data_IF_532845918130
#
_entry.id   IF_532845918130
#
_cell.length_a   1.000
_cell.length_b   1.000
_cell.length_c   1.000
_cell.angle_alpha   90.00
_cell.angle_beta   90.00
_cell.angle_gamma   90.00
#
_symmetry.space_group_name_H-M   'P 1'
#
loop_
_entity.id
_entity.type
_entity.pdbx_description
1 polymer ?
#
# COMPACT_ATOMS: atom_id res chain seq x y z
N UNK A 1 -6.66 10.83 -10.09
CA UNK A 1 -7.16 11.10 -11.54
C UNK A 1 -8.25 10.39 -11.91
N UNK A 2 -9.60 10.96 -13.01
CA UNK A 2 -10.45 9.81 -13.10
C UNK A 2 -10.55 10.95 -14.57
N UNK A 3 -11.18 9.74 -14.90
CA UNK A 3 -11.49 9.47 -16.76
C UNK A 3 -12.80 9.18 -17.03
N UNK A 4 -13.68 9.87 -17.07
CA UNK A 4 -15.41 9.72 -17.57
C UNK A 4 -15.59 9.79 -19.16
N UNK A 5 -16.19 8.93 -19.48
CA UNK A 5 -16.67 8.81 -21.30
C UNK A 5 -18.75 8.55 -20.72
N UNK A 6 -18.88 9.60 -20.86
CA UNK A 6 -20.31 9.98 -20.96
C UNK A 6 -21.20 8.87 -22.07
N UNK A 7 -22.54 8.15 -22.08
CA UNK A 7 -22.75 7.54 -22.86
C UNK A 7 -23.00 8.19 -24.40
N UNK A 8 -22.11 7.32 -25.44
CA UNK A 8 -21.80 7.87 -26.44
C UNK A 8 -21.76 6.68 -27.49
N UNK A 9 -22.55 6.42 -28.61
CA UNK A 9 -22.27 5.49 -29.37
C UNK A 9 -22.16 3.69 -28.51
N UNK A 10 -23.44 4.30 -28.14
CA UNK A 10 -23.64 2.82 -27.44
C UNK A 10 -22.99 2.30 -26.01
N UNK A 11 -21.99 2.98 -25.89
CA UNK A 11 -20.45 2.88 -24.59
C UNK A 11 -20.32 4.37 -23.88
N UNK A 12 -20.49 3.29 -22.42
CA UNK A 12 -20.25 4.02 -21.06
C UNK A 12 -18.82 3.75 -20.60
N UNK A 13 -18.26 4.39 -19.84
CA UNK A 13 -17.35 4.11 -19.27
C UNK A 13 -16.85 5.02 -17.96
N UNK A 14 -16.82 4.47 -17.11
CA UNK A 14 -16.36 5.44 -15.93
C UNK A 14 -14.55 4.75 -15.33
N UNK A 15 -13.13 5.43 -15.49
CA UNK A 15 -12.32 4.85 -14.80
C UNK A 15 -11.82 6.24 -13.94
N UNK A 16 -11.50 5.63 -13.04
CA UNK A 16 -10.50 6.57 -11.59
C UNK A 16 -9.11 6.01 -11.35
N UNK A 17 -7.69 6.63 -11.05
CA UNK A 17 -6.48 5.95 -11.01
C UNK A 17 -6.24 6.76 -9.71
N UNK A 18 -5.43 6.44 -8.82
CA UNK A 18 -5.22 7.25 -7.65
C UNK A 18 -4.05 6.65 -7.66
N UNK A 19 -2.29 7.32 -7.40
CA UNK A 19 -1.55 7.28 -7.04
C UNK A 19 -0.76 7.82 -5.73
N UNK A 20 -0.51 7.24 -4.79
CA UNK A 20 0.05 7.78 -3.44
C UNK A 20 0.96 7.26 -3.05
N UNK A 21 2.54 8.36 -2.97
CA UNK A 21 3.55 8.00 -2.11
C UNK A 21 3.98 8.22 -0.92
N UNK A 22 3.85 7.53 0.09
CA UNK A 22 4.06 7.99 1.76
C UNK A 22 5.55 7.36 1.74
N UNK A 23 5.94 8.19 2.41
CA UNK A 23 7.83 7.22 2.69
C UNK A 23 7.74 7.38 4.38
N UNK A 24 8.19 6.43 5.15
CA UNK A 24 8.97 7.13 6.68
C UNK A 24 9.81 7.96 6.56
N UNK A 25 9.96 8.96 7.35
CA UNK A 25 10.88 9.62 7.26
C UNK A 25 11.07 10.14 8.88
N UNK A 26 12.11 9.35 9.86
CA UNK A 26 12.67 9.86 11.06
C UNK A 26 13.58 10.80 10.54
N UNK A 27 13.67 12.06 11.60
CA UNK A 27 14.91 13.02 11.41
C UNK A 27 16.22 12.38 12.40
N UNK A 28 15.88 11.77 13.01
CA UNK A 28 17.03 11.07 14.15
C UNK A 28 16.96 9.92 14.59
N UNK A 29 18.26 9.04 14.92
CA UNK A 29 17.84 7.20 15.14
C UNK A 29 17.06 7.36 16.52
N UNK A 30 16.53 8.81 17.46
CA UNK A 30 16.69 8.90 18.81
C UNK A 30 14.65 9.15 18.62
N UNK A 31 14.40 9.82 17.58
CA UNK A 31 13.01 9.81 17.16
C UNK A 31 12.48 8.62 16.50
N UNK A 32 12.75 7.36 15.67
CA UNK A 32 12.62 6.40 15.85
C UNK A 32 13.00 5.71 17.27
N UNK A 33 13.22 4.85 18.03
CA UNK A 33 13.74 4.85 19.01
C UNK A 33 12.56 4.90 20.00
N UNK A 34 12.35 6.63 19.98
CA UNK A 34 11.13 6.90 21.10
C UNK A 34 9.83 6.51 20.50
N UNK A 35 9.38 6.60 19.43
CA UNK A 35 8.33 5.90 18.48
C UNK A 35 8.28 4.34 18.56
N UNK A 36 9.02 3.52 19.16
CA UNK A 36 8.85 1.76 19.11
C UNK A 36 9.13 1.86 20.77
N UNK A 37 8.39 0.65 20.86
CA UNK A 37 8.05 0.11 22.65
C UNK A 37 9.29 -0.63 22.88
N UNK A 38 9.74 -0.80 21.67
CA UNK A 38 11.01 -1.66 21.85
C UNK A 38 12.24 -0.68 21.19
N UNK A 39 12.96 -0.02 21.49
CA UNK A 39 14.19 1.42 21.14
C UNK A 39 15.33 0.64 20.81
N UNK A 40 14.76 -0.04 19.85
CA UNK A 40 16.07 -1.11 18.60
C UNK A 40 16.47 -0.19 18.00
N UNK A 41 17.72 0.33 17.63
CA UNK A 41 18.25 1.52 16.42
C UNK A 41 18.55 0.51 15.15
N UNK A 42 18.91 -0.75 15.54
CA UNK A 42 19.30 -1.56 14.52
C UNK A 42 18.64 -1.69 13.08
N UNK A 43 17.23 -1.10 13.21
CA UNK A 43 16.48 -1.25 12.02
C UNK A 43 15.93 0.47 11.54
N UNK A 44 16.90 1.44 12.25
CA UNK A 44 16.92 2.33 11.53
C UNK A 44 16.72 2.78 9.89
N UNK A 45 17.97 2.12 9.83
CA UNK A 45 18.29 2.46 8.08
C UNK A 45 17.34 1.50 7.14
N UNK A 46 16.61 0.16 7.99
CA UNK A 46 15.77 -0.54 6.70
C UNK A 46 14.12 -0.11 7.21
N UNK A 47 14.02 0.80 7.34
CA UNK A 47 12.72 1.50 8.16
C UNK A 47 12.81 3.12 7.99
N UNK A 48 13.79 3.91 7.50
CA UNK A 48 13.63 5.19 7.12
C UNK A 48 13.99 5.74 5.56
N UNK A 49 12.68 5.95 5.36
CA UNK A 49 12.92 5.97 3.59
C UNK A 49 12.63 5.08 3.04
N UNK A 50 12.17 3.89 3.57
CA UNK A 50 11.23 2.94 2.82
C UNK A 50 9.89 3.30 2.55
N UNK A 51 8.59 3.20 1.89
CA UNK A 51 7.61 3.50 1.07
C UNK A 51 6.62 2.76 2.59
N UNK A 52 5.81 3.23 2.72
CA UNK A 52 4.81 3.19 4.16
C UNK A 52 3.54 2.84 3.01
N UNK A 53 3.66 1.96 2.82
CA UNK A 53 2.85 1.64 1.48
C UNK A 53 1.38 0.31 2.51
N UNK A 54 2.21 0.08 3.85
CA UNK A 54 1.29 -0.94 4.62
C UNK A 54 0.23 -0.11 5.68
N UNK A 55 0.98 1.44 5.94
CA UNK A 55 0.42 2.22 7.18
C UNK A 55 -0.86 3.17 6.87
N UNK A 56 -0.16 3.36 5.36
CA UNK A 56 -1.22 4.59 4.29
C UNK A 56 -2.06 4.09 3.47
N UNK A 57 -2.18 2.76 3.54
CA UNK A 57 -2.65 1.84 2.40
C UNK A 57 -1.81 1.78 0.69
N UNK A 58 -2.79 0.95 -0.13
CA UNK A 58 -1.75 0.77 -1.23
C UNK A 58 -1.21 1.91 -1.82
N UNK A 59 -0.14 2.26 -2.51
CA UNK A 59 0.14 3.12 -3.57
C UNK A 59 -0.49 3.67 -4.51
N UNK A 60 -1.02 2.42 -4.77
CA UNK A 60 -1.91 2.75 -6.58
C UNK A 60 -3.16 2.02 -5.83
N UNK A 61 -4.26 2.19 -6.65
CA UNK A 61 -5.74 1.85 -6.87
C UNK A 61 -6.27 2.40 -8.10
N UNK A 62 -6.72 1.95 -8.75
CA UNK A 62 -7.67 1.50 -10.54
C UNK A 62 -9.01 1.41 -10.12
N UNK A 63 -9.65 1.76 -10.07
CA UNK A 63 -11.60 1.09 -10.92
C UNK A 63 -11.51 1.74 -11.70
N UNK A 64 -12.11 0.41 -12.89
CA UNK A 64 -12.52 1.05 -14.30
C UNK A 64 -13.95 0.57 -14.09
N UNK A 65 -15.25 0.79 -14.52
CA UNK A 65 -16.73 0.49 -15.11
C UNK A 65 -16.78 0.93 -16.08
N UNK A 66 -17.21 -0.13 -16.85
CA UNK A 66 -17.57 0.19 -18.56
C UNK A 66 -18.70 -0.64 -18.56
N UNK A 67 -19.75 0.00 -19.70
CA UNK A 67 -21.27 -0.73 -19.43
C UNK A 67 -21.23 -0.51 -21.74
N UNK A 68 -21.56 -1.59 -22.03
CA UNK A 68 -21.95 -1.22 -23.93
C UNK A 68 -23.30 -1.83 -23.78
N UNK A 69 -24.02 -0.82 -24.26
CA UNK A 69 -25.45 -1.52 -25.07
C UNK A 69 -25.56 -1.99 -26.60
N UNK A 70 -26.09 -3.50 -26.07
CA UNK A 70 -25.66 -4.38 -27.73
C UNK A 70 -27.37 -3.70 -28.61
N UNK A 71 -26.82 -3.74 -29.64
CA UNK A 71 -28.25 -3.34 -30.46
C UNK A 71 -29.07 -4.15 -30.56
N UNK A 72 -29.50 -4.91 -29.24
CA UNK A 72 -30.80 -6.28 -29.62
C UNK A 72 -31.01 -5.76 -28.00
N UNK A 73 -31.18 -4.82 -27.68
CA UNK A 73 -31.84 -4.40 -26.18
C UNK A 73 -31.19 -4.68 -25.18
N UNK A 74 -29.69 -5.17 -24.69
CA UNK A 74 -29.36 -6.20 -24.20
C UNK A 74 -28.17 -4.88 -23.69
N UNK A 75 -27.78 -5.13 -22.41
CA UNK A 75 -26.31 -4.27 -21.94
C UNK A 75 -25.62 -5.53 -21.36
N UNK A 76 -24.25 -5.20 -21.80
CA UNK A 76 -23.16 -5.82 -21.56
C UNK A 76 -22.14 -4.68 -20.33
N UNK A 77 -22.32 -5.33 -19.09
CA UNK A 77 -21.59 -4.23 -18.11
C UNK A 77 -20.13 -4.95 -17.85
N UNK A 78 -18.97 -4.41 -17.55
CA UNK A 78 -17.65 -5.03 -16.90
C UNK A 78 -17.07 -4.16 -16.01
N UNK A 79 -16.37 -4.45 -14.97
CA UNK A 79 -15.97 -3.61 -13.52
C UNK A 79 -14.78 -4.53 -13.24
N UNK A 80 -13.99 -3.63 -13.22
CA UNK A 80 -12.24 -3.71 -12.73
C UNK A 80 -11.68 -3.29 -11.58
N UNK A 81 -11.23 -3.52 -10.89
CA UNK A 81 -10.37 -2.98 -9.60
C UNK A 81 -9.52 -3.39 -9.20
N UNK A 82 -8.30 -3.32 -9.82
CA UNK A 82 -6.90 -2.94 -9.42
C UNK A 82 -6.31 -2.61 -8.25
N UNK A 83 -5.89 -3.02 -7.29
CA UNK A 83 -5.03 -2.43 -6.58
C UNK A 83 -3.23 -2.94 -6.25
N UNK A 84 -2.73 -2.22 -5.42
CA UNK A 84 -1.67 -2.66 -5.12
C UNK A 84 -1.79 -3.73 -3.91
N UNK A 85 -1.09 -4.70 -3.80
CA UNK A 85 -1.01 -5.39 -2.52
C UNK A 85 -0.33 -4.77 -1.53
N UNK A 86 -0.74 -5.45 -0.11
CA UNK A 86 -0.01 -5.06 1.08
C UNK A 86 1.11 -5.53 1.25
N UNK A 87 2.22 -4.65 1.73
CA UNK A 87 3.33 -4.89 1.86
C UNK A 87 3.92 -5.58 3.42
N UNK A 88 4.42 -6.89 3.17
CA UNK A 88 4.41 -7.66 3.95
C UNK A 88 6.09 -7.39 4.36
N UNK A 89 6.18 -6.89 5.60
CA UNK A 89 7.46 -6.67 6.03
C UNK A 89 8.16 -7.92 6.92
N UNK A 90 8.80 -8.65 6.10
CA UNK A 90 9.53 -9.89 6.82
C UNK A 90 10.66 -9.40 7.86
N UNK A 91 9.73 -10.21 9.09
CA UNK A 91 11.10 -9.84 10.53
C UNK A 91 11.46 -11.40 11.03
N UNK A 92 12.99 -11.60 11.02
CA UNK A 92 13.28 -12.48 11.98
C UNK A 92 13.39 -12.09 13.37
N UNK A 93 12.88 -12.61 14.12
CA UNK A 93 12.80 -12.49 15.81
C UNK A 93 14.17 -13.21 16.04
N UNK A 94 14.73 -12.31 16.63
CA UNK A 94 16.06 -13.22 17.80
C UNK A 94 15.32 -14.34 18.45
N UNK A 95 16.21 -15.73 18.66
CA UNK A 95 16.12 -15.73 20.00
C UNK A 95 16.18 -14.46 21.54
N UNK A 96 15.58 -15.44 22.51
CA UNK A 96 15.85 -14.40 23.90
C UNK A 96 17.37 -14.76 24.47
N UNK A 97 17.75 -13.25 24.40
CA UNK A 97 19.24 -13.61 25.40
C UNK A 97 19.26 -13.82 26.58
N UNK A 98 20.11 -15.18 27.07
CA UNK A 98 20.10 -14.63 28.24
C UNK A 98 19.75 -13.97 29.07
N UNK A 99 19.46 -14.08 30.43
CA UNK A 99 19.45 -12.87 31.21
C UNK A 99 18.19 -11.84 31.28
N UNK A 100 17.16 -11.87 30.61
CA UNK A 100 15.80 -10.69 30.38
C UNK A 100 16.32 -9.18 29.70
N UNK A 101 17.35 -9.76 28.56
CA UNK A 101 17.40 -8.91 27.98
C UNK A 101 16.66 -8.78 26.29
N UNK A 102 15.59 -9.27 26.46
CA UNK A 102 14.90 -9.01 25.29
C UNK A 102 14.55 -10.06 24.01
N UNK A 103 13.98 -9.89 22.75
CA UNK A 103 13.76 -10.22 21.82
C UNK A 103 14.36 -8.79 20.99
N UNK A 104 14.93 -9.13 20.09
CA UNK A 104 14.65 -8.45 18.50
C UNK A 104 14.50 -9.05 17.76
N UNK A 105 13.83 -7.87 17.04
CA UNK A 105 13.16 -8.06 15.87
C UNK A 105 13.50 -7.24 14.52
N UNK A 106 14.88 -8.32 13.43
CA UNK A 106 14.94 -7.52 12.68
C UNK A 106 14.43 -7.54 11.20
N UNK A 107 14.06 -6.90 10.46
CA UNK A 107 13.41 -6.83 9.14
C UNK A 107 14.52 -7.20 8.22
N UNK A 108 14.35 -8.24 7.11
CA UNK A 108 14.81 -8.67 6.43
C UNK A 108 13.84 -8.45 4.99
N UNK A 109 14.88 -7.67 3.96
CA UNK A 109 14.17 -7.51 2.19
C UNK A 109 14.09 -8.93 1.82
#
# INVERSE_FOLDING_TARGET
>A
MTARKRFSHRWLMNGSFTFNRTRFFYPDVNDFSAGTTTGDPTNYDLVNGRDSSGLNGPRWLSKVSAMYALPWGMSAAAFYNLREGLQFNRTIRSPTRTGSLGTVDVNID
#
